data_IF_975444632898
#
_entry.id   IF_975444632898
#
_cell.length_a   1.000
_cell.length_b   1.000
_cell.length_c   1.000
_cell.angle_alpha   90.00
_cell.angle_beta   90.00
_cell.angle_gamma   90.00
#
_symmetry.space_group_name_H-M   'P 1'
#
loop_
_entity.id
_entity.type
_entity.pdbx_description
1 polymer ?
#
# COMPACT_ATOMS: atom_id res chain seq x y z
N UNK A 1 5.42 1.25 1.95
CA UNK A 1 4.07 2.16 1.52
C UNK A 1 3.96 3.18 2.72
N UNK A 2 3.38 4.29 2.06
CA UNK A 2 3.33 5.32 3.22
C UNK A 2 1.85 5.49 2.75
N UNK A 3 1.14 5.90 3.71
CA UNK A 3 0.07 6.33 3.44
C UNK A 3 -0.15 7.86 4.19
N UNK A 4 -0.94 8.82 3.71
CA UNK A 4 -1.04 10.46 3.46
C UNK A 4 -0.77 11.17 5.01
N UNK A 5 -1.09 10.61 5.85
CA UNK A 5 -0.75 11.12 7.33
C UNK A 5 -1.82 12.40 7.32
N UNK A 6 -2.82 12.12 6.62
CA UNK A 6 -4.23 13.34 7.16
C UNK A 6 -4.99 13.10 7.86
N UNK A 7 -5.28 14.18 8.81
CA UNK A 7 -6.68 13.97 9.39
C UNK A 7 -7.86 14.03 8.77
N UNK A 8 -8.49 12.51 8.49
CA UNK A 8 -9.81 13.32 7.70
C UNK A 8 -11.34 13.08 8.34
N UNK A 9 -11.55 14.23 9.12
CA UNK A 9 -12.18 14.18 10.25
C UNK A 9 -12.22 13.65 11.54
N UNK A 10 -11.36 12.85 11.76
CA UNK A 10 -10.98 11.63 12.94
C UNK A 10 -11.40 10.24 12.54
N UNK A 11 -11.63 10.29 11.01
CA UNK A 11 -11.55 8.83 10.31
C UNK A 11 -9.95 8.50 9.72
N UNK A 12 -9.59 7.25 10.53
CA UNK A 12 -8.48 6.74 10.39
C UNK A 12 -7.77 5.73 8.93
N UNK A 13 -6.81 5.83 8.74
CA UNK A 13 -6.42 5.32 7.41
C UNK A 13 -5.62 3.93 7.81
N UNK A 14 -5.58 3.00 7.29
CA UNK A 14 -4.23 2.19 7.90
C UNK A 14 -4.43 0.90 6.96
N UNK A 15 -3.10 0.41 6.49
CA UNK A 15 -2.89 -0.86 5.75
C UNK A 15 -2.26 -1.98 6.36
N UNK A 16 -3.12 -3.18 5.77
CA UNK A 16 -2.40 -4.50 6.58
C UNK A 16 -1.20 -4.87 5.45
N UNK A 17 -0.47 -5.53 6.75
CA UNK A 17 0.45 -6.68 6.25
C UNK A 17 0.06 -7.83 5.40
N UNK A 18 1.13 -7.71 4.21
CA UNK A 18 0.95 -8.91 3.10
C UNK A 18 2.54 -9.09 3.18
N UNK A 19 2.41 -10.71 2.26
CA UNK A 19 3.34 -11.76 1.97
C UNK A 19 3.00 -12.88 1.08
N UNK A 20 4.15 -12.82 0.08
CA UNK A 20 3.95 -13.96 -0.99
C UNK A 20 5.03 -14.31 -1.23
N UNK A 21 5.10 -15.93 -1.53
CA UNK A 21 6.25 -16.54 -2.16
C UNK A 21 6.06 -15.90 -3.82
N UNK A 22 7.41 -15.76 -3.94
CA UNK A 22 7.80 -15.47 -4.89
C UNK A 22 7.99 -16.46 -6.21
N UNK A 23 8.40 -17.59 -5.84
CA UNK A 23 8.53 -18.84 -6.46
C UNK A 23 9.69 -18.71 -7.63
N UNK A 24 9.45 -19.40 -8.57
CA UNK A 24 11.14 -19.79 -9.23
C UNK A 24 10.91 -18.72 -10.39
N UNK A 25 9.41 -18.27 -11.11
CA UNK A 25 9.51 -17.39 -12.04
C UNK A 25 7.87 -16.84 -12.14
N UNK A 26 8.36 -15.76 -13.26
CA UNK A 26 7.17 -15.16 -13.15
C UNK A 26 6.70 -13.56 -11.53
N UNK A 27 5.81 -12.79 -12.36
CA UNK A 27 5.58 -11.90 -11.24
C UNK A 27 4.39 -12.27 -10.73
N UNK A 28 4.67 -11.95 -9.09
CA UNK A 28 2.73 -12.33 -8.79
C UNK A 28 2.55 -10.72 -8.17
N UNK A 29 0.90 -10.93 -7.98
CA UNK A 29 0.22 -9.63 -8.05
C UNK A 29 0.30 -9.55 -6.42
N UNK A 30 0.72 -8.54 -5.59
CA UNK A 30 0.49 -8.71 -3.95
C UNK A 30 -0.52 -7.63 -3.71
N UNK A 31 -1.63 -8.16 -3.02
CA UNK A 31 -2.66 -6.82 -2.52
C UNK A 31 -2.60 -6.46 -1.36
N UNK A 32 -2.26 -5.28 -1.02
CA UNK A 32 -2.62 -4.52 0.22
C UNK A 32 -3.79 -3.81 0.67
N UNK A 33 -4.33 -4.33 1.42
CA UNK A 33 -5.55 -3.93 2.17
C UNK A 33 -5.72 -2.70 2.68
N UNK A 34 -6.08 -2.23 2.06
CA UNK A 34 -6.54 -0.38 3.02
C UNK A 34 -7.76 -0.39 3.61
N UNK A 35 -7.69 0.59 4.79
CA UNK A 35 -9.40 0.51 5.52
C UNK A 35 -9.20 1.73 6.40
N UNK A 36 -10.36 1.95 5.83
CA UNK A 36 -11.15 3.42 7.09
C UNK A 36 -11.83 2.56 8.11
N UNK A 37 -11.23 3.28 9.06
CA UNK A 37 -11.83 2.72 10.70
C UNK A 37 -13.33 3.02 10.60
N UNK A 38 -14.02 3.85 10.10
CA UNK A 38 -15.29 4.17 9.86
C UNK A 38 -15.52 4.63 8.47
N UNK A 39 -16.86 4.40 7.95
CA UNK A 39 -17.37 5.36 7.01
C UNK A 39 -17.07 6.70 6.80
N UNK A 40 -16.85 7.18 5.79
CA UNK A 40 -16.11 8.45 5.72
C UNK A 40 -17.18 9.11 4.81
N UNK A 41 -17.26 10.87 5.65
CA UNK A 41 -18.52 11.84 5.80
C UNK A 41 -18.36 12.39 4.06
N UNK A 42 -16.82 12.45 3.62
CA UNK A 42 -16.29 13.23 2.51
C UNK A 42 -15.25 12.38 1.79
N UNK A 43 -15.00 13.02 0.36
CA UNK A 43 -13.99 12.17 -0.25
C UNK A 43 -12.58 11.89 0.56
N UNK A 44 -11.96 10.72 0.59
CA UNK A 44 -10.50 10.78 1.20
C UNK A 44 -9.57 9.72 -0.31
N UNK A 45 -8.36 11.40 -0.82
CA UNK A 45 -7.74 11.13 -1.34
C UNK A 45 -6.10 10.32 -1.13
N UNK A 46 -6.03 9.23 -1.69
CA UNK A 46 -4.51 8.71 -0.95
C UNK A 46 -4.04 8.87 -2.19
N UNK A 47 -2.64 9.37 -1.94
CA UNK A 47 -1.15 8.91 -2.51
C UNK A 47 -0.55 7.79 -2.01
N UNK A 48 -0.01 6.92 -3.04
CA UNK A 48 0.79 5.45 -2.77
C UNK A 48 2.14 5.95 -3.60
N UNK A 49 2.72 4.73 -2.94
CA UNK A 49 4.18 4.43 -3.57
C UNK A 49 4.72 3.32 -2.63
N UNK A 50 5.46 2.77 -3.80
CA UNK A 50 6.32 1.48 -2.65
C UNK A 50 7.77 2.30 -2.55
N UNK A 51 8.32 1.57 -1.84
CA UNK A 51 9.49 2.13 -1.49
C UNK A 51 10.63 0.89 -0.84
N UNK A 52 11.90 0.97 -1.41
CA UNK A 52 13.06 0.13 -1.09
C UNK A 52 13.36 -0.19 0.83
N UNK A 53 13.58 -1.30 0.97
CA UNK A 53 14.22 -1.70 2.35
C UNK A 53 15.25 -2.79 2.07
N UNK A 54 14.40 -3.76 2.39
CA UNK A 54 15.56 -5.23 1.88
C UNK A 54 15.22 -5.35 0.58
N UNK A 55 14.11 -5.55 0.37
CA UNK A 55 13.56 -5.71 -1.52
C UNK A 55 13.65 -4.67 -1.98
N UNK A 56 14.34 -5.05 -3.35
CA UNK A 56 14.26 -3.60 -4.16
C UNK A 56 13.41 -3.78 -5.32
N UNK A 57 13.04 -1.95 -5.87
CA UNK A 57 12.60 -2.22 -7.01
C UNK A 57 13.17 -2.97 -8.14
N UNK A 58 12.30 -3.34 -9.27
CA UNK A 58 13.26 -4.16 -10.40
C UNK A 58 13.73 -5.18 -10.48
N UNK A 59 14.29 -5.81 -8.92
CA UNK A 59 14.53 -7.03 -8.83
C UNK A 59 13.38 -7.70 -8.17
N UNK A 60 12.95 -7.73 -6.89
CA UNK A 60 12.08 -8.28 -6.10
C UNK A 60 10.42 -7.70 -6.49
N UNK A 61 10.59 -7.01 -6.29
CA UNK A 61 9.29 -5.71 -6.44
C UNK A 61 9.04 -4.81 -8.01
N UNK A 62 7.78 -4.68 -8.30
CA UNK A 62 7.89 -3.43 -9.43
C UNK A 62 7.71 -2.61 -8.86
N UNK A 63 8.05 -1.07 -8.76
CA UNK A 63 7.47 0.07 -7.82
C UNK A 63 6.47 0.57 -8.58
N UNK A 64 5.66 1.11 -7.53
CA UNK A 64 4.95 2.08 -7.67
C UNK A 64 4.73 3.65 -7.36
N UNK A 65 4.26 4.45 -7.83
CA UNK A 65 3.82 5.35 -7.37
C UNK A 65 3.06 6.38 -8.27
N UNK A 66 2.22 6.66 -7.53
CA UNK A 66 0.58 7.19 -7.66
C UNK A 66 1.19 8.98 -7.92
#
# INVERSE_FOLDING_TARGET
MTLDGKNHGGVRVSIGDTRVVEGDSGAKVLDFVVQLSRAAEETIDLTYSTEDDLAAAGSDYVGVTD
#
